data_IF_067720293922
#
_entry.id   IF_067720293922
#
_cell.length_a   1.000
_cell.length_b   1.000
_cell.length_c   1.000
_cell.angle_alpha   90.00
_cell.angle_beta   90.00
_cell.angle_gamma   90.00
#
_symmetry.space_group_name_H-M   'P 1'
#
loop_
_entity.id
_entity.type
_entity.pdbx_description
1 polymer ?
#
# COMPACT_ATOMS: atom_id res chain seq x y z
N UNK A 1 10.37 10.12 2.41
CA UNK A 1 9.98 8.79 2.95
C UNK A 1 9.04 8.52 3.28
N UNK A 2 7.79 8.62 2.75
CA UNK A 2 6.54 8.34 3.21
C UNK A 2 5.58 8.83 2.15
N UNK A 3 4.32 8.44 2.52
CA UNK A 3 3.15 8.37 1.16
C UNK A 3 2.32 10.18 0.95
N UNK A 4 3.51 10.58 0.64
CA UNK A 4 3.14 12.20 -0.14
C UNK A 4 3.18 12.09 -1.57
N UNK A 5 1.69 12.27 -2.01
CA UNK A 5 1.07 12.38 -3.63
C UNK A 5 2.54 13.04 -3.85
N UNK A 6 3.13 14.20 -3.63
CA UNK A 6 3.72 15.22 -4.33
C UNK A 6 5.49 14.57 -3.94
N UNK A 7 6.05 13.88 -3.42
CA UNK A 7 7.14 13.40 -3.47
C UNK A 7 7.70 11.83 -4.32
N UNK A 8 7.98 10.89 -2.89
CA UNK A 8 8.23 9.62 -2.86
C UNK A 8 6.55 9.46 -2.86
N UNK A 9 4.92 9.43 -3.34
CA UNK A 9 4.05 9.02 -3.29
C UNK A 9 4.12 7.48 -3.36
N UNK A 10 3.69 6.66 -2.68
CA UNK A 10 3.10 5.46 -3.09
C UNK A 10 2.32 5.37 -4.25
N UNK A 11 2.57 4.14 -5.10
CA UNK A 11 1.31 3.96 -6.18
C UNK A 11 0.18 4.62 -5.96
N UNK A 12 -0.30 3.98 -4.61
CA UNK A 12 -2.06 4.30 -4.18
C UNK A 12 -1.92 5.91 -3.59
N UNK A 13 -1.59 6.72 -3.63
CA UNK A 13 -1.44 7.93 -3.36
C UNK A 13 -1.84 8.56 -4.70
N UNK A 14 -0.72 8.56 -5.80
CA UNK A 14 -0.50 8.66 -6.73
C UNK A 14 -1.75 8.73 -7.87
N UNK A 15 -2.33 6.72 -7.51
CA UNK A 15 -3.77 6.47 -8.29
C UNK A 15 -5.11 7.79 -8.01
N UNK A 16 -5.25 7.51 -6.30
CA UNK A 16 -6.18 8.43 -5.94
C UNK A 16 -6.50 9.54 -6.24
N UNK A 17 -4.81 10.80 -6.50
CA UNK A 17 -4.77 11.75 -6.49
C UNK A 17 -5.46 11.78 -8.20
N UNK A 18 -4.72 11.00 -9.34
CA UNK A 18 -5.27 11.20 -10.63
C UNK A 18 -6.59 10.59 -10.50
N UNK A 19 -7.21 9.73 -10.39
CA UNK A 19 -8.57 9.54 -9.96
C UNK A 19 -9.60 10.87 -9.68
N UNK A 20 -9.34 11.55 -8.19
CA UNK A 20 -9.72 12.21 -7.53
C UNK A 20 -10.11 13.82 -8.61
N UNK A 21 -8.69 13.33 -9.69
CA UNK A 21 -8.71 15.09 -10.41
C UNK A 21 -9.06 14.27 -11.75
N UNK A 22 -10.15 13.61 -12.15
CA UNK A 22 -10.17 13.19 -13.77
C UNK A 22 -8.89 13.46 -14.68
N UNK A 23 -7.88 12.44 -14.23
CA UNK A 23 -6.43 12.78 -14.71
C UNK A 23 -6.25 11.27 -15.11
N UNK A 24 -5.05 11.06 -15.93
CA UNK A 24 -5.05 9.42 -16.58
C UNK A 24 -3.81 9.16 -15.23
N UNK A 25 -4.08 7.65 -15.45
CA UNK A 25 -2.92 7.21 -14.62
C UNK A 25 -2.12 6.19 -15.37
N UNK A 26 -0.81 6.42 -14.96
CA UNK A 26 0.09 5.80 -16.30
C UNK A 26 0.92 4.97 -15.64
N UNK A 27 0.44 3.88 -16.34
CA UNK A 27 0.49 2.25 -15.80
C UNK A 27 1.88 2.07 -16.49
N UNK A 28 3.09 1.43 -15.99
CA UNK A 28 4.41 0.89 -16.10
C UNK A 28 4.56 -0.36 -16.29
N UNK A 29 4.90 -0.84 -17.71
CA UNK A 29 5.31 -2.54 -17.38
C UNK A 29 3.83 -2.93 -18.31
N UNK A 30 3.25 -4.21 -17.90
CA UNK A 30 2.37 -5.66 -17.58
C UNK A 30 1.09 -5.12 -16.64
N UNK A 31 1.52 -4.62 -15.43
CA UNK A 31 0.28 -4.58 -14.83
C UNK A 31 0.19 -5.44 -14.02
N UNK A 32 0.99 -6.80 -14.48
CA UNK A 32 1.11 -7.98 -13.46
C UNK A 32 1.88 -8.05 -12.44
N UNK A 33 2.83 -7.48 -12.07
CA UNK A 33 3.46 -6.91 -10.84
C UNK A 33 3.09 -7.08 -9.77
N UNK A 34 3.38 -7.73 -8.17
CA UNK A 34 2.65 -7.76 -7.09
C UNK A 34 3.54 -6.95 -6.56
N UNK A 35 2.50 -6.26 -5.29
CA UNK A 35 2.80 -5.80 -3.65
C UNK A 35 1.94 -6.36 -2.52
N UNK A 36 2.41 -6.88 -1.75
CA UNK A 36 1.40 -6.56 -0.41
C UNK A 36 1.00 -5.15 0.01
N UNK A 37 -0.09 -4.93 0.15
CA UNK A 37 -0.87 -3.50 0.62
C UNK A 37 -1.41 -3.69 1.97
N UNK A 38 -0.53 -3.49 3.01
CA UNK A 38 -1.56 -3.41 4.19
C UNK A 38 -1.88 -2.27 4.75
N UNK A 39 -3.13 -1.60 5.62
CA UNK A 39 -3.93 -1.33 6.38
C UNK A 39 -2.88 -0.49 7.58
N UNK A 40 -2.65 1.35 7.22
CA UNK A 40 -2.30 0.97 8.77
C UNK A 40 -3.05 1.43 9.48
N UNK A 41 -3.99 0.91 9.80
CA UNK A 41 -4.52 0.45 11.13
C UNK A 41 -4.23 -1.07 11.81
N UNK A 42 -3.88 -1.67 10.82
CA UNK A 42 -3.71 -3.29 11.07
C UNK A 42 -1.63 -2.88 11.71
N UNK A 43 -1.30 -1.93 10.75
CA UNK A 43 0.12 -1.56 11.26
C UNK A 43 -0.09 -0.79 12.98
N UNK A 44 -0.78 -0.26 13.16
CA UNK A 44 -1.08 0.47 14.58
C UNK A 44 -1.00 -0.61 15.72
N UNK A 45 -2.35 -1.63 14.79
CA UNK A 45 -2.35 -2.83 16.26
C UNK A 45 -1.37 -3.60 16.50
N UNK A 46 -0.44 -4.07 15.10
CA UNK A 46 0.42 -4.71 15.35
C UNK A 46 1.72 -3.91 16.45
N UNK A 47 1.90 -2.82 16.08
CA UNK A 47 3.00 -2.10 17.13
C UNK A 47 2.65 -2.32 18.34
N UNK A 48 0.84 -2.11 18.68
CA UNK A 48 0.51 -2.23 20.20
C UNK A 48 0.36 -3.20 20.80
N UNK A 49 0.38 -4.87 19.87
CA UNK A 49 0.52 -5.47 20.50
C UNK A 49 1.74 -6.17 20.95
N UNK A 50 3.01 -5.90 20.53
CA UNK A 50 4.34 -5.72 20.31
C UNK A 50 4.50 -5.14 21.46
N UNK A 51 4.05 -3.77 21.48
CA UNK A 51 4.79 -3.08 23.12
C UNK A 51 4.15 -3.72 24.12
N UNK A 52 3.23 -4.26 24.25
CA UNK A 52 2.43 -5.71 25.29
C UNK A 52 3.44 -6.53 25.36
N UNK A 53 3.64 -7.53 24.34
CA UNK A 53 4.27 -8.78 24.55
C UNK A 53 5.57 -8.48 24.12
N UNK A 54 6.71 -8.08 24.40
CA UNK A 54 7.98 -8.10 23.83
C UNK A 54 8.31 -9.24 23.69
N UNK A 55 8.64 -9.24 22.34
CA UNK A 55 9.67 -10.35 21.75
C UNK A 55 10.69 -9.75 20.99
N UNK A 56 11.57 -10.36 21.69
CA UNK A 56 13.30 -10.09 21.03
C UNK A 56 13.41 -11.25 19.46
N UNK A 57 12.55 -10.23 18.95
CA UNK A 57 12.67 -11.43 17.35
C UNK A 57 12.14 -10.34 16.51
N UNK A 58 12.10 -11.06 14.97
CA UNK A 58 11.95 -9.62 13.65
C UNK A 58 10.76 -10.35 13.35
N UNK A 59 9.95 -9.87 12.67
CA UNK A 59 8.56 -10.18 12.27
C UNK A 59 8.02 -9.18 11.38
N UNK A 60 7.74 -10.15 10.08
CA UNK A 60 7.42 -9.13 9.08
C UNK A 60 5.37 -9.30 9.09
N UNK A 61 5.37 -7.87 9.35
CA UNK A 61 3.54 -7.84 9.07
C UNK A 61 2.77 -7.37 7.59
N UNK A 62 2.37 -8.21 7.76
CA UNK A 62 1.75 -8.09 5.51
C UNK A 62 0.23 -8.57 6.03
N UNK A 63 -0.38 -8.55 4.92
CA UNK A 63 -1.58 -9.37 4.61
C UNK A 63 -1.61 -10.06 3.98
N UNK A 64 -0.55 -10.74 3.56
CA UNK A 64 0.05 -12.57 3.11
C UNK A 64 -0.78 -12.26 1.82
N UNK A 65 -1.27 -11.01 1.05
CA UNK A 65 -2.12 -11.33 -0.39
C UNK A 65 -1.33 -10.58 -1.36
N UNK A 66 -1.18 -11.07 -2.14
CA UNK A 66 -0.37 -10.78 -3.56
C UNK A 66 -1.30 -9.47 -4.47
N UNK A 67 -1.29 -8.60 -4.50
CA UNK A 67 -2.01 -7.90 -5.64
C UNK A 67 -1.33 -6.99 -6.52
N UNK A 68 -2.12 -7.34 -7.50
CA UNK A 68 -0.89 -6.60 -8.75
C UNK A 68 -2.08 -5.60 -8.96
N UNK A 69 -0.84 -5.06 -9.89
CA UNK A 69 -1.41 -3.03 -10.38
C UNK A 69 -3.11 -3.22 -10.95
N UNK A 70 -3.60 -4.25 -11.69
CA UNK A 70 -4.57 -4.36 -12.46
C UNK A 70 -5.81 -4.62 -11.45
N UNK A 71 -5.45 -5.37 -10.45
CA UNK A 71 -6.10 -5.23 -9.06
C UNK A 71 -6.59 -4.21 -8.36
N UNK A 72 -5.64 -3.28 -7.94
CA UNK A 72 -5.66 -2.17 -7.55
C UNK A 72 -6.29 -1.20 -8.14
N UNK A 73 -6.24 -0.59 -9.64
CA UNK A 73 -6.79 0.03 -10.48
C UNK A 73 -8.42 -0.67 -10.40
N UNK A 74 -9.00 -1.33 -10.89
CA UNK A 74 -10.20 -2.12 -10.49
C UNK A 74 -10.97 -1.66 -9.30
N UNK A 75 -10.33 -2.09 -8.23
CA UNK A 75 -10.61 -1.19 -7.20
C UNK A 75 -11.41 0.31 -7.12
N UNK A 76 -10.48 0.65 -7.52
CA UNK A 76 -10.34 2.52 -7.54
C UNK A 76 -11.58 3.25 -8.29
N UNK A 77 -11.82 2.22 -9.56
CA UNK A 77 -12.57 2.69 -10.36
C UNK A 77 -14.12 2.62 -9.95
#
# INVERSE_FOLDING_TARGET
MGQDPKGEGGVISILVDRIVNNSLFTLFGDGEQTRDFIFVQDIVNANLMASENPINDTCNISTNIPTTLHDLIKVAE
#
